data_IF_862168593444
#
_entry.id   IF_862168593444
#
_cell.length_a   1.000
_cell.length_b   1.000
_cell.length_c   1.000
_cell.angle_alpha   90.00
_cell.angle_beta   90.00
_cell.angle_gamma   90.00
#
_symmetry.space_group_name_H-M   'P 1'
#
loop_
_entity.id
_entity.type
_entity.pdbx_description
1 polymer ?
#
# COMPACT_ATOMS: atom_id res chain seq x y z
N UNK A 1 27.56 -8.43 4.99
CA UNK A 1 26.70 -9.96 4.73
C UNK A 1 25.42 -9.39 4.40
N UNK A 2 24.50 -9.96 4.08
CA UNK A 2 23.80 -10.02 3.85
C UNK A 2 22.68 -8.74 3.70
N UNK A 3 22.97 -7.72 3.38
CA UNK A 3 22.02 -6.50 3.67
C UNK A 3 21.74 -6.07 2.49
N UNK A 4 22.97 -5.93 1.59
CA UNK A 4 22.65 -5.99 -0.10
C UNK A 4 21.99 -6.99 -0.88
N UNK A 5 21.62 -7.97 -0.02
CA UNK A 5 20.70 -9.18 -0.99
C UNK A 5 19.44 -8.87 -0.40
N UNK A 6 19.49 -8.20 1.31
CA UNK A 6 17.96 -7.83 0.97
C UNK A 6 17.54 -6.62 0.59
N UNK A 7 18.62 -5.42 0.42
CA UNK A 7 18.26 -4.74 -0.18
C UNK A 7 17.80 -4.27 -1.48
N UNK A 8 18.34 -5.30 -2.45
CA UNK A 8 18.14 -5.63 -4.29
C UNK A 8 16.79 -6.27 -4.03
N UNK A 9 16.45 -6.86 -2.77
CA UNK A 9 14.96 -7.54 -3.05
C UNK A 9 13.99 -6.53 -2.92
N UNK A 10 14.34 -5.72 -1.46
CA UNK A 10 13.33 -4.93 -1.00
C UNK A 10 13.07 -3.64 -2.44
N UNK A 11 14.01 -3.60 -3.20
CA UNK A 11 13.84 -2.04 -4.20
C UNK A 11 12.93 -3.22 -5.27
N UNK A 12 13.46 -4.44 -5.38
CA UNK A 12 12.40 -5.32 -6.19
C UNK A 12 10.75 -5.56 -5.94
N UNK A 13 10.78 -5.80 -4.94
CA UNK A 13 9.30 -5.69 -4.37
C UNK A 13 8.39 -4.25 -4.09
N UNK A 14 9.20 -3.59 -4.12
CA UNK A 14 8.61 -2.12 -3.63
C UNK A 14 8.28 -1.87 -4.97
N UNK A 15 9.06 -1.56 -6.05
CA UNK A 15 8.70 -1.46 -7.15
C UNK A 15 7.77 -2.20 -7.92
N UNK A 16 7.08 -3.22 -7.36
CA UNK A 16 6.33 -4.24 -7.97
C UNK A 16 4.90 -3.80 -7.25
N UNK A 17 5.41 -3.42 -5.90
CA UNK A 17 3.56 -3.25 -5.09
C UNK A 17 3.59 -1.75 -5.83
N UNK A 18 4.45 -0.81 -5.66
CA UNK A 18 3.83 0.62 -5.68
C UNK A 18 4.25 1.41 -6.61
N UNK A 19 4.71 0.24 -8.21
CA UNK A 19 5.04 1.07 -9.17
C UNK A 19 6.74 1.77 -9.79
N UNK A 20 7.12 1.29 -10.43
CA UNK A 20 8.14 1.80 -10.82
C UNK A 20 8.69 3.21 -10.67
N UNK A 21 7.89 4.03 -11.26
CA UNK A 21 7.94 5.15 -11.45
C UNK A 21 7.74 5.85 -9.97
N UNK A 22 6.96 5.38 -9.44
CA UNK A 22 6.57 6.10 -7.99
C UNK A 22 7.94 6.06 -6.94
N UNK A 23 8.40 4.82 -7.00
CA UNK A 23 9.36 4.30 -6.68
C UNK A 23 10.92 5.05 -7.14
N UNK A 24 10.95 5.77 -7.80
CA UNK A 24 11.99 6.13 -8.83
C UNK A 24 11.65 7.18 -8.36
N UNK A 25 10.89 7.79 -7.87
CA UNK A 25 10.66 9.52 -7.95
C UNK A 25 11.02 10.04 -6.48
N UNK A 26 10.66 8.57 -5.55
CA UNK A 26 10.80 8.75 -3.96
C UNK A 26 12.39 8.50 -3.88
N UNK A 27 13.22 7.86 -4.52
CA UNK A 27 14.73 7.74 -4.69
C UNK A 27 15.32 8.83 -5.32
N UNK A 28 15.32 9.62 -6.20
CA UNK A 28 15.47 10.60 -6.88
C UNK A 28 15.47 11.91 -6.02
N UNK A 29 14.13 11.88 -4.91
CA UNK A 29 13.86 12.74 -3.75
C UNK A 29 14.98 13.43 -2.83
N UNK A 30 15.24 11.74 -2.76
CA UNK A 30 15.74 11.62 -1.14
C UNK A 30 17.53 12.14 -1.59
N UNK A 31 17.58 12.94 0.00
CA UNK A 31 18.46 14.14 -0.29
C UNK A 31 19.22 12.83 0.81
N UNK A 32 20.60 13.84 1.60
CA UNK A 32 21.48 13.08 2.56
C UNK A 32 21.16 13.06 3.93
N UNK A 33 20.52 13.67 4.19
CA UNK A 33 19.32 13.60 5.17
C UNK A 33 18.39 12.59 4.82
N UNK A 34 17.54 12.31 3.88
CA UNK A 34 16.34 11.19 4.10
C UNK A 34 16.98 9.93 3.55
N UNK A 35 17.94 9.99 3.05
CA UNK A 35 18.68 8.66 2.02
C UNK A 35 18.85 7.67 3.53
N UNK A 36 19.11 7.58 4.43
CA UNK A 36 18.84 6.39 5.80
C UNK A 36 17.55 5.88 5.46
N UNK A 37 16.69 6.95 6.17
CA UNK A 37 15.12 6.09 6.19
C UNK A 37 14.46 5.41 4.90
N UNK A 38 14.90 5.88 3.57
CA UNK A 38 14.53 5.06 2.19
C UNK A 38 15.21 3.90 2.27
N UNK A 39 16.31 4.14 2.45
CA UNK A 39 17.11 2.87 2.95
C UNK A 39 16.64 1.41 3.82
N UNK A 40 16.04 1.92 5.09
CA UNK A 40 15.58 1.45 6.23
C UNK A 40 14.13 0.65 6.18
N UNK A 41 13.11 1.51 5.08
CA UNK A 41 12.35 1.12 4.67
C UNK A 41 12.39 0.23 3.68
N UNK A 42 13.35 0.40 2.71
CA UNK A 42 13.74 -0.26 1.81
C UNK A 42 13.93 -1.94 1.92
N UNK A 43 14.91 -2.01 2.92
CA UNK A 43 15.52 -2.98 3.44
C UNK A 43 14.51 -3.87 4.03
N UNK A 44 14.14 -3.42 5.03
CA UNK A 44 13.36 -4.14 6.27
C UNK A 44 11.90 -4.19 5.57
N UNK A 45 10.78 -3.24 5.51
CA UNK A 45 9.68 -2.94 5.14
C UNK A 45 9.54 -4.31 4.09
N UNK A 46 10.38 -3.74 2.80
CA UNK A 46 9.94 -4.39 1.81
C UNK A 46 10.64 -5.70 1.63
N UNK A 47 12.36 -5.40 1.99
CA UNK A 47 13.09 -6.62 1.72
C UNK A 47 13.01 -7.66 2.85
N UNK A 48 12.68 -7.75 4.03
CA UNK A 48 12.32 -8.40 4.56
C UNK A 48 11.04 -8.92 5.23
N UNK A 49 9.78 -7.97 5.22
CA UNK A 49 8.50 -8.28 5.67
C UNK A 49 8.08 -8.49 4.63
N UNK A 50 7.48 -7.86 3.40
CA UNK A 50 6.78 -8.03 2.25
C UNK A 50 7.32 -9.07 1.11
N UNK A 51 8.64 -9.67 1.33
CA UNK A 51 8.77 -10.81 0.65
C UNK A 51 8.58 -12.09 1.43
N UNK A 52 8.10 -12.22 2.46
CA UNK A 52 7.73 -13.32 3.46
C UNK A 52 6.66 -14.08 2.65
N UNK A 53 6.55 -15.34 2.67
CA UNK A 53 5.23 -16.26 1.90
C UNK A 53 4.78 -16.16 2.59
N UNK A 54 4.47 -15.90 3.83
CA UNK A 54 3.42 -16.17 4.95
C UNK A 54 2.33 -15.75 4.94
N UNK A 55 2.00 -14.70 4.18
CA UNK A 55 1.16 -13.87 3.87
C UNK A 55 1.23 -13.42 2.63
N UNK A 56 0.17 -13.62 1.37
CA UNK A 56 0.26 -13.09 0.03
C UNK A 56 0.27 -11.17 0.00
N UNK A 57 0.84 -10.63 -0.73
CA UNK A 57 0.76 -9.47 -1.28
C UNK A 57 -0.77 -8.83 -1.25
N UNK A 58 -2.08 -9.17 -1.69
CA UNK A 58 -2.98 -8.81 -1.82
C UNK A 58 -3.57 -8.43 -0.53
N UNK A 59 -3.15 -9.94 0.40
CA UNK A 59 -3.78 -9.41 2.22
C UNK A 59 -3.23 -8.75 2.63
N UNK A 60 -1.55 -8.15 2.66
CA UNK A 60 -0.60 -7.43 3.22
C UNK A 60 -0.93 -6.07 3.12
N UNK A 61 -1.58 -5.63 1.42
CA UNK A 61 -2.45 -4.45 1.06
C UNK A 61 -3.31 -3.99 2.04
N UNK A 62 -4.42 -5.40 1.98
CA UNK A 62 -5.49 -4.95 2.59
C UNK A 62 -5.17 -4.59 4.86
N UNK A 63 -4.53 -5.75 4.90
CA UNK A 63 -4.12 -5.38 6.29
C UNK A 63 -3.33 -4.03 6.47
N UNK A 64 -2.51 -3.57 5.42
CA UNK A 64 -1.60 -2.49 5.65
C UNK A 64 -3.20 -0.92 5.60
N UNK A 65 -3.47 -1.29 4.57
CA UNK A 65 -5.03 0.13 4.70
C UNK A 65 -5.34 -0.21 5.62
N UNK A 66 -6.15 -0.83 6.83
CA UNK A 66 -6.63 -0.37 7.97
C UNK A 66 -5.59 -0.35 8.95
N UNK A 67 -4.36 -0.33 8.99
CA UNK A 67 -3.43 0.06 9.97
C UNK A 67 -3.29 1.59 9.58
N UNK A 68 -3.04 2.22 8.37
CA UNK A 68 -2.94 3.42 8.20
C UNK A 68 -4.13 4.18 8.12
N UNK A 69 -5.51 3.74 7.94
CA UNK A 69 -6.59 4.56 8.29
C UNK A 69 -6.50 4.70 9.98
N UNK A 70 -6.30 3.84 10.62
CA UNK A 70 -6.10 3.63 12.08
C UNK A 70 -5.48 4.82 12.74
N UNK A 71 -4.29 4.39 11.76
CA UNK A 71 -3.08 5.67 12.24
C UNK A 71 -2.95 6.85 11.94
N UNK A 72 -3.85 7.22 10.57
CA UNK A 72 -4.35 8.77 10.29
C UNK A 72 -2.69 9.04 9.64
N UNK A 73 -2.61 7.68 8.31
CA UNK A 73 -1.25 8.30 7.62
C UNK A 73 -1.86 8.09 6.27
N UNK A 74 -2.53 9.77 5.94
CA UNK A 74 -3.40 9.66 4.99
C UNK A 74 -2.51 9.94 3.81
N UNK A 75 -0.87 10.15 3.41
CA UNK A 75 -0.24 10.22 2.67
C UNK A 75 -0.21 8.74 1.91
N UNK A 76 0.15 8.01 3.25
CA UNK A 76 0.49 6.49 2.77
C UNK A 76 -0.37 6.04 2.29
N UNK A 77 -1.58 5.85 3.04
CA UNK A 77 -3.13 5.63 2.45
C UNK A 77 -3.55 5.55 0.93
N UNK A 78 -2.89 6.80 0.56
CA UNK A 78 -2.98 7.24 -0.97
C UNK A 78 -2.15 6.09 -1.38
N UNK A 79 -0.57 6.07 -1.21
CA UNK A 79 0.19 5.35 -1.88
C UNK A 79 -0.40 3.53 -1.97
N UNK A 80 -1.08 3.47 -1.18
CA UNK A 80 -1.21 1.93 -0.63
C UNK A 80 -2.31 1.49 -1.10
N UNK A 81 -3.32 2.56 -1.56
CA UNK A 81 -4.60 2.07 -2.13
C UNK A 81 -4.03 1.69 -3.60
N UNK A 82 -3.65 2.61 -3.84
CA UNK A 82 -2.99 2.36 -5.64
C UNK A 82 -2.08 1.09 -5.26
N UNK A 83 -1.60 0.70 -4.31
CA UNK A 83 -0.76 -0.44 -4.53
C UNK A 83 -1.76 -1.74 -4.09
N UNK A 84 -2.87 -1.19 -3.48
CA UNK A 84 -3.75 -2.81 -3.32
C UNK A 84 -4.47 -3.14 -4.63
N UNK A 85 -4.67 -1.94 -5.61
CA UNK A 85 -5.37 -2.47 -7.10
C UNK A 85 -3.99 -2.92 -7.67
N UNK A 86 -3.29 -2.72 -7.75
CA UNK A 86 -2.16 -3.07 -8.10
C UNK A 86 -1.76 -4.77 -7.75
N UNK A 87 -2.11 -4.78 -7.01
CA UNK A 87 -2.20 -6.24 -5.71
C UNK A 87 -3.03 -7.06 -5.54
N UNK A 88 -4.04 -6.62 -6.71
CA UNK A 88 -5.41 -7.73 -7.24
C UNK A 88 -6.44 -7.23 -5.86
N UNK A 89 -6.51 -6.27 -5.33
CA UNK A 89 -7.55 -6.00 -4.25
C UNK A 89 -8.67 -5.17 -5.19
N UNK A 90 -10.19 -5.57 -4.96
CA UNK A 90 -10.97 -4.73 -5.45
C UNK A 90 -11.77 -4.08 -5.08
N UNK A 91 -12.47 -3.01 -5.12
CA UNK A 91 -12.82 -1.57 -4.81
C UNK A 91 -13.41 -2.28 -3.54
N UNK A 92 -14.01 -3.14 -3.66
CA UNK A 92 -15.00 -4.18 -2.64
C UNK A 92 -14.38 -4.35 -1.13
N UNK A 93 -13.79 -4.65 -1.45
CA UNK A 93 -12.35 -4.91 -0.61
C UNK A 93 -11.97 -4.55 0.30
N UNK A 94 -11.40 -2.79 -0.58
CA UNK A 94 -10.78 -1.88 -0.22
C UNK A 94 -11.89 -1.23 1.20
N UNK A 95 -13.33 -1.19 0.39
CA UNK A 95 -14.07 -0.35 1.08
C UNK A 95 -14.58 -1.33 2.45
N UNK A 96 -14.26 -2.54 2.53
CA UNK A 96 -14.34 -3.34 3.50
C UNK A 96 -13.73 -3.52 4.62
N UNK A 97 -12.75 -3.44 4.00
CA UNK A 97 -11.16 -3.62 4.81
C UNK A 97 -11.12 -2.06 6.01
N UNK A 98 -11.93 -0.58 4.77
CA UNK A 98 -11.94 0.67 5.57
C UNK A 98 -12.86 0.45 6.86
N UNK A 99 -13.69 -0.12 5.91
CA UNK A 99 -15.22 -0.07 6.90
C UNK A 99 -14.88 -0.93 8.63
N UNK A 100 -14.24 -1.71 8.52
CA UNK A 100 -13.69 -2.25 9.59
C UNK A 100 -12.97 -1.80 10.38
N UNK A 101 -12.08 -1.15 9.83
CA UNK A 101 -11.02 -0.61 10.49
C UNK A 101 -11.74 0.76 11.25
N UNK A 102 -12.71 1.43 10.85
CA UNK A 102 -13.12 2.72 11.15
C UNK A 102 -14.37 2.04 12.57
N UNK A 103 -14.75 1.17 12.23
CA UNK A 103 -15.19 0.56 13.77
C UNK A 103 -14.76 0.48 14.66
N UNK A 104 -13.35 -0.02 14.67
CA UNK A 104 -12.26 -0.32 15.51
C UNK A 104 -11.56 0.62 15.97
N UNK A 105 -11.15 1.66 15.17
CA UNK A 105 -10.14 3.21 15.61
C UNK A 105 -10.76 4.14 16.12
N UNK A 106 -12.66 4.17 15.31
CA UNK A 106 -13.41 5.56 15.26
C UNK A 106 -13.32 5.88 13.95
N UNK A 107 -15.01 6.53 14.26
CA UNK A 107 -15.87 6.73 12.71
C UNK A 107 -14.62 8.10 11.95
N UNK A 108 -14.06 9.20 12.69
CA UNK A 108 -13.43 10.05 11.86
C UNK A 108 -12.04 9.76 11.32
N UNK A 109 -11.50 8.43 11.79
CA UNK A 109 -10.78 7.80 11.11
C UNK A 109 -11.04 7.27 9.81
N UNK A 110 -12.14 6.25 9.58
CA UNK A 110 -12.81 6.16 9.15
C UNK A 110 -13.20 6.91 7.85
N UNK A 111 -14.01 7.60 8.15
CA UNK A 111 -14.11 9.30 7.21
C UNK A 111 -13.15 9.78 6.62
N UNK A 112 -11.92 10.17 7.21
CA UNK A 112 -10.91 10.43 6.06
C UNK A 112 -10.34 9.23 5.21
N UNK A 113 -9.93 8.03 5.90
CA UNK A 113 -9.66 7.08 5.18
C UNK A 113 -10.49 6.74 3.87
N UNK A 114 -11.90 6.92 4.18
CA UNK A 114 -12.93 6.87 2.72
C UNK A 114 -12.52 8.06 1.65
N UNK A 115 -12.04 8.98 2.21
CA UNK A 115 -12.33 10.36 1.70
C UNK A 115 -11.31 10.35 0.58
N UNK A 116 -9.96 9.59 1.39
CA UNK A 116 -8.47 9.72 0.64
C UNK A 116 -8.88 8.63 -0.60
N UNK A 117 -9.26 7.36 -0.11
CA UNK A 117 -9.01 6.39 -0.91
C UNK A 117 -9.87 6.50 -2.09
N UNK A 118 -11.39 7.27 -2.13
CA UNK A 118 -12.39 7.70 -2.99
C UNK A 118 -11.31 8.45 -4.34
N UNK A 119 -10.72 9.40 -3.39
CA UNK A 119 -10.14 10.39 -4.19
C UNK A 119 -8.87 9.77 -5.38
N UNK A 120 -8.38 8.73 -4.37
CA UNK A 120 -7.12 7.90 -5.06
C UNK A 120 -7.74 6.85 -6.26
N UNK A 121 -8.97 6.38 -5.88
CA UNK A 121 -9.76 5.39 -6.76
C UNK A 121 -10.25 6.04 -8.41
N UNK A 122 -10.72 7.37 -8.18
CA UNK A 122 -11.16 7.89 -8.72
C UNK A 122 -10.02 8.48 -10.07
N UNK A 123 -9.15 8.70 -9.28
CA UNK A 123 -7.59 9.40 -10.20
C UNK A 123 -7.41 7.81 -11.12
N UNK A 124 -6.98 7.13 -10.22
CA UNK A 124 -7.08 5.64 -11.20
C UNK A 124 -7.51 5.37 -12.44
N UNK A 125 -9.01 6.11 -12.23
CA UNK A 125 -10.17 5.68 -13.11
C UNK A 125 -9.45 6.89 -14.00
N UNK A 126 -9.13 7.81 -14.17
CA UNK A 126 -8.58 8.87 -14.85
C UNK A 126 -7.51 8.59 -15.39
N UNK A 127 -6.52 8.03 -15.22
CA UNK A 127 -5.27 7.68 -15.62
C UNK A 127 -5.32 6.18 -16.17
N UNK A 128 -7.15 5.61 -16.56
CA UNK A 128 -7.16 4.30 -17.13
C UNK A 128 -6.20 3.12 -16.61
N UNK A 129 -5.89 3.18 -15.57
CA UNK A 129 -5.15 2.02 -14.66
C UNK A 129 -6.59 1.32 -14.77
N UNK A 130 -6.24 -0.38 -14.70
CA UNK A 130 -6.86 -1.41 -14.51
C UNK A 130 -7.33 -1.39 -13.66
N UNK A 131 -8.47 -1.56 -12.72
CA UNK A 131 -9.21 -2.11 -11.83
C UNK A 131 -9.85 -3.69 -11.35
N UNK A 132 -9.18 -4.53 -10.64
CA UNK A 132 -9.65 -5.82 -10.71
C UNK A 132 -11.42 -5.79 -10.30
N UNK A 133 -12.31 -6.21 -11.45
CA UNK A 133 -13.60 -6.43 -11.20
C UNK A 133 -13.95 -8.15 -10.50
N UNK A 134 -14.38 -7.93 -9.43
CA UNK A 134 -14.48 -8.94 -8.94
C UNK A 134 -16.05 -9.08 -7.98
N UNK A 135 -16.60 -9.45 -7.39
CA UNK A 135 -17.51 -10.11 -6.27
C UNK A 135 -16.29 -10.14 -5.76
N UNK A 136 -16.57 -9.72 -4.34
CA UNK A 136 -15.40 -10.43 -2.65
C UNK A 136 -15.91 -12.21 -2.79
N UNK A 137 -14.34 -12.10 -2.96
CA UNK A 137 -14.45 -13.62 -2.90
C UNK A 137 -15.00 -14.15 -1.16
N UNK A 138 -15.54 -14.90 -1.29
CA UNK A 138 -16.19 -15.25 -0.09
C UNK A 138 -17.48 -14.82 0.64
N UNK A 139 -18.40 -14.06 -0.81
CA UNK A 139 -19.33 -13.24 0.00
C UNK A 139 -20.24 -14.53 0.27
N UNK A 140 -20.69 -14.70 1.50
CA UNK A 140 -21.67 -15.52 2.48
C UNK A 140 -23.21 -15.23 2.03
#
# INVERSE_FOLDING_TARGET
MGNDGRLEEGLRVRREVLGEEHVQKSLDRASDFTRPMQELATEYCWGAIWSRPGLGRRDRSLVNLAMLAALGRSHELAVHVRGAIRNGCTRTEIQETLLQAAVYAGVPAGMEAFRIAEATLEQLERENVPQPDGEPTGAA
#
